data_IF_083595245326
#
_entry.id   IF_083595245326
#
_cell.length_a   1.000
_cell.length_b   1.000
_cell.length_c   1.000
_cell.angle_alpha   90.00
_cell.angle_beta   90.00
_cell.angle_gamma   90.00
#
_symmetry.space_group_name_H-M   'P 1'
#
loop_
_entity.id
_entity.type
_entity.pdbx_description
1 polymer ?
#
# COMPACT_ATOMS: atom_id res chain seq x y z
N UNK A 1 18.02 39.21 7.54
CA UNK A 1 17.02 39.62 6.81
C UNK A 1 18.65 39.98 5.68
N UNK A 2 19.18 40.99 5.66
CA UNK A 2 20.36 41.14 4.50
C UNK A 2 21.37 40.04 4.25
N UNK A 3 21.64 39.67 5.80
CA UNK A 3 22.54 38.51 5.69
C UNK A 3 22.03 36.99 5.05
N UNK A 4 21.30 36.80 5.07
CA UNK A 4 20.20 35.23 4.25
C UNK A 4 20.31 35.87 2.57
N UNK A 5 20.01 37.20 2.57
CA UNK A 5 19.89 37.53 0.67
C UNK A 5 21.49 37.74 0.28
N UNK A 6 22.34 37.68 0.84
CA UNK A 6 23.82 37.80 0.66
C UNK A 6 24.64 36.80 0.21
N UNK A 7 23.93 35.56 0.78
CA UNK A 7 24.63 33.93 1.04
C UNK A 7 24.63 33.66 -0.37
N UNK A 8 25.46 33.34 -1.06
CA UNK A 8 25.58 32.55 -2.42
C UNK A 8 24.96 31.17 -2.46
N UNK A 9 24.66 30.63 -1.56
CA UNK A 9 23.99 29.18 -1.03
C UNK A 9 23.06 28.99 -1.19
N UNK A 10 22.32 30.49 -1.24
CA UNK A 10 20.54 30.79 -0.54
C UNK A 10 20.06 30.69 -2.23
N UNK A 11 20.74 30.92 -3.32
CA UNK A 11 20.52 30.98 -4.72
C UNK A 11 19.34 32.43 -4.91
N UNK A 12 19.72 33.40 -3.95
CA UNK A 12 18.90 34.70 -4.09
C UNK A 12 19.82 35.25 -5.06
N UNK A 13 19.56 35.98 -6.43
CA UNK A 13 19.53 36.62 -7.20
C UNK A 13 20.04 38.04 -6.54
N UNK A 14 21.11 38.82 -6.12
CA UNK A 14 21.39 40.30 -5.89
C UNK A 14 20.70 41.28 -6.86
N UNK A 15 20.94 40.88 -8.08
CA UNK A 15 20.86 41.88 -9.10
C UNK A 15 19.60 41.80 -9.71
N UNK A 16 18.78 41.63 -9.02
CA UNK A 16 17.23 41.17 -9.51
C UNK A 16 16.67 42.16 -8.66
N UNK A 17 14.94 42.95 -8.97
CA UNK A 17 14.46 43.03 -7.83
C UNK A 17 13.95 42.13 -6.98
N UNK A 18 13.63 41.67 -5.65
CA UNK A 18 13.03 40.54 -5.37
C UNK A 18 11.45 40.30 -5.30
N UNK A 19 11.00 39.26 -5.92
CA UNK A 19 9.95 38.46 -6.51
C UNK A 19 9.14 38.82 -5.08
N UNK A 20 8.18 38.40 -5.02
CA UNK A 20 6.70 38.00 -4.33
C UNK A 20 7.25 36.40 -3.84
N UNK A 21 7.24 35.57 -4.58
CA UNK A 21 8.00 34.11 -4.42
C UNK A 21 9.43 34.15 -3.43
N UNK A 22 10.32 35.13 -3.96
CA UNK A 22 11.83 35.14 -3.01
C UNK A 22 11.09 35.57 -1.89
N UNK A 23 10.38 36.75 -1.28
CA UNK A 23 10.27 37.17 -0.08
C UNK A 23 9.06 35.95 0.81
N UNK A 24 8.70 35.06 0.01
CA UNK A 24 8.07 34.13 0.74
C UNK A 24 8.84 32.88 1.12
N UNK A 25 9.68 32.80 -0.24
CA UNK A 25 10.91 31.31 0.39
C UNK A 25 11.75 32.08 1.66
N UNK A 26 11.89 33.63 1.98
CA UNK A 26 13.07 33.99 2.91
C UNK A 26 12.01 33.83 4.04
N UNK A 27 10.87 34.33 4.21
CA UNK A 27 9.62 34.21 5.09
C UNK A 27 9.83 32.76 5.71
N UNK A 28 10.33 31.37 5.07
CA UNK A 28 9.65 30.26 5.09
C UNK A 28 11.19 29.97 5.83
N UNK A 29 12.35 30.31 5.34
CA UNK A 29 13.83 30.06 5.66
C UNK A 29 13.96 30.29 7.32
N UNK A 30 13.68 31.57 7.49
CA UNK A 30 13.64 32.29 8.67
C UNK A 30 12.81 31.56 9.77
N UNK A 31 11.70 30.96 9.08
CA UNK A 31 10.50 29.86 10.46
C UNK A 31 11.45 28.76 10.41
N UNK A 32 12.22 28.43 9.79
CA UNK A 32 13.01 27.10 9.66
C UNK A 32 14.39 27.24 10.67
N UNK A 33 14.61 28.67 10.50
CA UNK A 33 15.69 28.91 11.36
C UNK A 33 15.47 29.25 13.27
N UNK A 34 14.08 29.56 13.21
CA UNK A 34 13.31 29.65 14.61
C UNK A 34 13.09 28.67 15.21
N UNK A 35 14.36 28.03 16.05
CA UNK A 35 14.24 26.84 16.86
C UNK A 35 13.54 26.89 17.87
N UNK A 36 12.68 27.74 18.11
CA UNK A 36 11.87 27.68 19.42
C UNK A 36 10.38 27.44 18.74
N UNK A 37 10.55 27.58 17.51
CA UNK A 37 9.30 27.56 16.83
C UNK A 37 8.49 26.49 16.60
N UNK A 38 7.74 25.83 17.52
CA UNK A 38 6.68 24.40 17.31
C UNK A 38 6.51 24.10 16.43
N UNK A 39 6.19 24.69 14.90
CA UNK A 39 6.08 24.21 13.36
C UNK A 39 7.47 23.81 12.92
N UNK A 40 8.16 23.84 13.51
CA UNK A 40 9.68 23.02 13.22
C UNK A 40 9.80 21.96 13.71
N UNK A 41 9.43 21.34 14.92
CA UNK A 41 9.23 20.12 15.01
C UNK A 41 8.40 19.14 14.29
N UNK A 42 7.01 20.21 13.71
CA UNK A 42 6.16 19.18 13.48
C UNK A 42 6.98 18.62 11.74
N UNK A 43 7.54 19.85 11.18
CA UNK A 43 8.62 19.68 10.06
C UNK A 43 9.48 18.79 10.18
N UNK A 44 10.21 18.47 11.05
CA UNK A 44 11.19 17.51 11.53
C UNK A 44 10.88 15.96 11.52
N UNK A 45 9.44 15.84 12.25
CA UNK A 45 8.34 15.06 12.04
C UNK A 45 8.00 14.24 10.94
N UNK A 46 7.58 15.34 10.34
CA UNK A 46 7.15 15.18 8.80
C UNK A 46 8.06 14.30 7.96
N UNK A 47 9.37 15.45 7.85
CA UNK A 47 10.36 14.81 7.31
C UNK A 47 10.74 13.62 7.63
N UNK A 48 10.99 12.88 9.27
CA UNK A 48 11.54 12.56 9.68
C UNK A 48 10.52 10.55 9.29
N UNK A 49 9.27 11.13 9.48
CA UNK A 49 8.67 9.98 8.75
C UNK A 49 8.58 9.97 6.90
N UNK A 50 8.38 11.15 6.63
CA UNK A 50 9.19 10.99 4.95
C UNK A 50 10.12 9.76 4.62
N UNK A 51 10.94 10.32 4.90
CA UNK A 51 12.81 9.58 4.88
C UNK A 51 12.59 8.23 5.46
N UNK A 52 12.08 7.49 6.31
CA UNK A 52 12.49 6.69 7.35
C UNK A 52 11.26 5.60 7.44
N UNK A 53 10.00 6.20 6.53
CA UNK A 53 9.20 4.71 6.71
C UNK A 53 8.69 5.30 5.23
N UNK A 54 8.58 3.35 4.97
CA UNK A 54 7.76 3.61 3.51
C UNK A 54 6.33 4.08 3.31
N UNK A 55 6.25 4.89 2.14
CA UNK A 55 4.84 5.09 1.93
C UNK A 55 3.98 4.16 2.33
N UNK A 56 2.45 4.50 2.69
CA UNK A 56 1.37 3.71 2.24
C UNK A 56 0.93 2.77 1.04
N UNK A 57 1.19 3.09 0.06
CA UNK A 57 0.97 3.21 -1.46
C UNK A 57 2.22 1.79 -1.51
N UNK A 58 3.53 2.12 -1.16
CA UNK A 58 4.79 1.21 -1.31
C UNK A 58 4.52 0.22 -0.51
N UNK A 59 4.05 -0.08 0.84
CA UNK A 59 3.41 -0.98 1.49
C UNK A 59 2.65 -2.24 0.90
N UNK A 60 1.36 -1.01 0.19
CA UNK A 60 0.56 -2.07 -0.19
C UNK A 60 0.93 -2.42 -1.35
N UNK A 61 1.55 -2.12 -1.92
CA UNK A 61 2.00 -2.99 -2.95
C UNK A 61 2.81 -3.76 -2.90
N UNK A 62 3.92 -4.08 -1.80
CA UNK A 62 4.60 -4.99 -1.45
C UNK A 62 3.92 -5.93 -0.74
N UNK A 63 2.78 -5.50 -0.20
CA UNK A 63 2.10 -6.81 -0.02
C UNK A 63 0.81 -7.86 -0.79
N UNK A 64 0.35 -6.88 -1.81
CA UNK A 64 0.04 -7.38 -2.88
C UNK A 64 1.03 -8.31 -3.66
N UNK A 65 2.27 -7.96 -3.64
CA UNK A 65 3.45 -8.60 -4.44
C UNK A 65 3.78 -9.53 -4.04
N UNK A 66 3.53 -9.96 -2.60
CA UNK A 66 4.26 -10.83 -1.37
C UNK A 66 2.43 -12.02 -1.72
N UNK A 67 1.33 -11.35 -1.72
CA UNK A 67 0.18 -12.13 -1.88
C UNK A 67 0.17 -12.95 -2.93
N UNK A 68 0.53 -12.38 -4.18
CA UNK A 68 0.31 -12.99 -5.68
C UNK A 68 1.47 -13.58 -6.18
N UNK A 69 3.08 -13.75 -5.53
CA UNK A 69 3.69 -14.83 -5.51
C UNK A 69 3.52 -15.75 -4.85
N UNK A 70 3.22 -15.84 -3.48
CA UNK A 70 2.95 -16.86 -2.96
C UNK A 70 1.25 -17.85 -3.47
N UNK A 71 0.79 -16.87 -4.46
CA UNK A 71 -0.99 -17.60 -5.21
C UNK A 71 -0.44 -17.70 -6.31
N UNK A 72 1.38 -17.27 -6.76
CA UNK A 72 1.18 -17.81 -8.33
C UNK A 72 1.37 -19.42 -8.41
N UNK A 73 1.84 -20.13 -7.85
CA UNK A 73 1.72 -21.75 -8.16
C UNK A 73 0.20 -22.51 -7.98
N UNK A 74 -0.72 -22.00 -7.05
CA UNK A 74 -1.63 -22.80 -6.98
C UNK A 74 -2.63 -22.02 -8.36
N UNK A 75 -2.59 -20.40 -8.53
CA UNK A 75 -3.03 -19.97 -9.68
C UNK A 75 -3.03 -20.66 -10.86
N UNK A 76 -1.32 -21.15 -11.30
CA UNK A 76 -1.23 -22.06 -12.79
C UNK A 76 -1.80 -23.32 -12.21
N UNK A 77 -1.68 -23.99 -11.30
CA UNK A 77 -2.17 -25.48 -11.10
C UNK A 77 -4.06 -25.05 -11.00
N UNK A 78 -4.47 -24.25 -11.20
CA UNK A 78 -6.11 -23.98 -11.29
C UNK A 78 -5.95 -23.78 -12.98
N UNK A 79 -5.32 -22.46 -13.74
CA UNK A 79 -5.36 -22.56 -14.46
C UNK A 79 -5.26 -23.94 -15.82
N UNK A 80 -4.07 -23.96 -15.43
CA UNK A 80 -3.59 -25.27 -16.44
C UNK A 80 -4.32 -26.58 -16.40
N UNK A 81 -5.18 -26.40 -15.47
CA UNK A 81 -5.71 -28.15 -14.95
C UNK A 81 -6.88 -28.56 -15.88
N UNK A 82 -6.44 -29.54 -16.10
CA UNK A 82 -7.46 -30.18 -17.90
C UNK A 82 -8.52 -31.47 -16.94
N UNK A 83 -9.16 -31.14 -15.53
CA UNK A 83 -9.53 -32.48 -15.25
C UNK A 83 -10.88 -32.84 -15.47
N UNK A 84 -11.17 -34.22 -16.00
CA UNK A 84 -11.76 -34.48 -17.17
C UNK A 84 -12.76 -35.87 -15.89
N UNK A 85 -12.10 -36.69 -15.05
CA UNK A 85 -12.80 -37.21 -13.77
C UNK A 85 -13.10 -36.49 -12.79
N UNK A 86 -14.29 -37.27 -12.38
CA UNK A 86 -15.19 -36.48 -10.68
C UNK A 86 -14.09 -36.35 -9.69
N UNK A 87 -13.21 -37.15 -9.57
CA UNK A 87 -12.21 -37.40 -8.63
C UNK A 87 -11.04 -35.78 -8.73
N UNK A 88 -10.78 -35.91 -10.24
CA UNK A 88 -9.88 -34.51 -10.27
C UNK A 88 -10.73 -33.19 -10.37
N UNK A 89 -12.11 -33.51 -10.71
CA UNK A 89 -12.46 -31.80 -10.54
C UNK A 89 -13.00 -31.98 -8.67
N UNK A 90 -13.45 -32.48 -8.35
CA UNK A 90 -13.23 -32.20 -6.92
C UNK A 90 -12.01 -31.77 -5.92
N UNK A 91 -10.79 -32.38 -6.65
CA UNK A 91 -9.38 -32.24 -6.33
C UNK A 91 -9.40 -30.30 -6.77
N UNK A 92 -9.61 -29.63 -7.69
CA UNK A 92 -9.52 -28.66 -8.53
C UNK A 92 -10.27 -27.61 -7.68
N UNK A 93 -11.83 -28.17 -7.12
CA UNK A 93 -12.44 -27.39 -6.44
C UNK A 93 -12.04 -26.49 -4.92
N UNK A 94 -11.29 -27.80 -4.33
CA UNK A 94 -10.59 -27.76 -3.40
C UNK A 94 -9.40 -26.72 -3.09
N UNK A 95 -8.71 -26.47 -4.49
CA UNK A 95 -7.52 -25.88 -4.90
C UNK A 95 -8.24 -24.48 -4.72
N UNK A 96 -9.02 -24.29 -5.62
CA UNK A 96 -9.93 -22.95 -5.73
C UNK A 96 -10.67 -22.46 -4.80
N UNK A 97 -11.42 -23.02 -3.74
CA UNK A 97 -11.28 -22.72 -2.63
C UNK A 97 -10.52 -22.13 -1.93
N UNK A 98 -9.31 -22.87 -1.93
CA UNK A 98 -8.11 -22.76 -1.09
C UNK A 98 -7.26 -21.26 -1.56
N UNK A 99 -7.44 -21.07 -2.60
CA UNK A 99 -6.49 -19.50 -3.56
C UNK A 99 -7.86 -18.89 -2.79
N UNK A 100 -9.41 -18.75 -2.49
CA UNK A 100 -10.16 -17.40 -2.78
C UNK A 100 -9.52 -17.34 -1.05
N UNK A 101 -9.69 -18.24 0.19
CA UNK A 101 -9.13 -18.33 1.21
C UNK A 101 -8.08 -17.30 1.36
N UNK A 102 -6.74 -17.79 0.89
CA UNK A 102 -5.46 -16.88 1.11
C UNK A 102 -5.83 -15.54 -0.12
N UNK A 103 -6.51 -15.25 -0.91
CA UNK A 103 -6.79 -14.15 -1.38
C UNK A 103 -7.12 -13.38 -0.95
N UNK A 104 -8.00 -13.38 0.19
CA UNK A 104 -9.45 -12.70 0.68
C UNK A 104 -8.49 -12.97 2.16
N UNK A 105 -7.35 -13.57 2.77
CA UNK A 105 -6.83 -13.26 3.64
C UNK A 105 -7.80 -13.91 5.36
N UNK A 106 -8.82 -14.72 4.70
CA UNK A 106 -9.87 -15.13 6.01
C UNK A 106 -9.50 -16.49 6.78
N UNK A 107 -8.38 -16.41 6.71
CA UNK A 107 -7.18 -17.60 6.95
C UNK A 107 -6.84 -18.50 6.31
N UNK A 108 -6.89 -20.11 7.05
CA UNK A 108 -5.91 -20.71 6.99
C UNK A 108 -6.77 -21.87 5.77
N UNK A 109 -6.59 -22.38 5.14
CA UNK A 109 -7.14 -23.45 4.05
C UNK A 109 -7.74 -25.03 4.75
N UNK A 110 -6.32 -24.72 5.83
CA UNK A 110 -6.51 -26.40 6.75
C UNK A 110 -7.59 -25.85 7.87
N UNK A 111 -7.60 -24.86 7.75
CA UNK A 111 -9.15 -24.74 8.78
C UNK A 111 -10.14 -24.79 8.47
N UNK A 112 -10.66 -26.25 8.74
CA UNK A 112 -11.93 -26.44 8.23
C UNK A 112 -13.80 -25.76 8.54
N UNK A 113 -13.35 -24.90 10.06
CA UNK A 113 -14.25 -24.25 10.02
C UNK A 113 -14.60 -22.81 8.88
N UNK A 114 -13.41 -22.08 8.59
CA UNK A 114 -13.09 -21.14 7.80
C UNK A 114 -13.33 -21.72 6.21
N UNK A 115 -12.73 -23.02 5.73
CA UNK A 115 -13.74 -23.42 4.75
C UNK A 115 -14.67 -23.72 4.72
N UNK A 116 -15.28 -24.13 5.42
CA UNK A 116 -16.85 -24.09 5.69
C UNK A 116 -17.35 -22.77 5.65
N UNK A 117 -17.40 -21.83 6.07
CA UNK A 117 -17.43 -20.15 5.81
C UNK A 117 -17.92 -19.64 4.20
N UNK A 118 -16.48 -20.15 4.14
CA UNK A 118 -16.12 -19.88 2.80
C UNK A 118 -16.62 -20.26 1.78
N UNK A 119 -17.30 -21.85 1.99
CA UNK A 119 -18.13 -23.06 1.18
C UNK A 119 -19.14 -22.57 1.86
N UNK A 120 -19.79 -21.86 2.91
CA UNK A 120 -21.40 -21.70 3.38
C UNK A 120 -22.27 -21.53 2.62
N UNK A 121 -22.18 -21.30 1.60
CA UNK A 121 -23.56 -20.96 0.99
C UNK A 121 -23.26 -21.77 -0.83
N UNK A 122 -23.14 -23.13 -0.44
CA UNK A 122 -23.83 -24.16 -0.96
C UNK A 122 -25.03 -25.24 -0.74
N UNK A 123 -25.04 -24.51 0.79
CA UNK A 123 -26.17 -25.46 1.40
C UNK A 123 -27.54 -24.33 1.61
N UNK A 124 -28.08 -23.10 0.82
CA UNK A 124 -29.03 -22.79 0.96
C UNK A 124 -29.33 -23.51 0.05
N UNK A 125 -30.81 -23.95 -0.09
CA UNK A 125 -31.46 -24.61 -1.12
C UNK A 125 -32.10 -23.21 -1.88
N UNK A 126 -31.83 -23.11 -3.12
CA UNK A 126 -32.05 -22.01 -3.99
C UNK A 126 -33.43 -22.99 -4.30
N UNK A 127 -34.49 -22.00 -4.18
CA UNK A 127 -35.62 -22.02 -4.33
C UNK A 127 -35.31 -22.13 -6.34
N UNK A 128 -35.16 -22.68 -7.07
CA UNK A 128 -35.99 -23.08 -8.67
C UNK A 128 -37.80 -22.68 -8.16
N UNK A 129 -37.88 -21.34 -8.19
CA UNK A 129 -39.65 -21.21 -8.82
C UNK A 129 -39.53 -21.29 -10.10
N UNK A 130 -40.21 -22.41 -10.42
CA UNK A 130 -41.00 -22.78 -12.01
C UNK A 130 -41.90 -22.69 -11.49
#
# INVERSE_FOLDING_TARGET
VKAVVLDPSNGFNTDRTLTKSDVQKLLCVNRLLDSKNPSLDTIKMQVYFDMNYTSREEFLEEHHRVIESRLSSVSREITDSRACAREELESLYRKIVSYVLLRSGLGSPTDIKIVREATGKKRTPFPFHV
#
